data_IF_297543748644
#
_entry.id   IF_297543748644
#
_cell.length_a   1.000
_cell.length_b   1.000
_cell.length_c   1.000
_cell.angle_alpha   90.00
_cell.angle_beta   90.00
_cell.angle_gamma   90.00
#
_symmetry.space_group_name_H-M   'P 1'
#
loop_
_entity.id
_entity.type
_entity.pdbx_description
1 polymer ?
#
# COMPACT_ATOMS: atom_id res chain seq x y z
N UNK A 1 -44.08 62.99 -50.80
CA UNK A 1 -45.10 63.45 -49.86
C UNK A 1 -44.41 63.51 -48.59
N UNK A 2 -44.26 64.35 -47.86
CA UNK A 2 -43.66 65.43 -47.07
C UNK A 2 -42.09 65.47 -46.68
N UNK A 3 -41.60 66.84 -47.13
CA UNK A 3 -41.15 67.61 -46.08
C UNK A 3 -40.92 67.00 -44.89
N UNK A 4 -39.76 67.30 -44.48
CA UNK A 4 -38.91 68.59 -44.12
C UNK A 4 -38.18 69.06 -43.00
N UNK A 5 -36.64 69.02 -43.32
CA UNK A 5 -36.01 70.00 -41.77
C UNK A 5 -35.41 69.58 -40.64
N UNK A 6 -34.60 69.37 -39.97
CA UNK A 6 -33.05 70.84 -39.87
C UNK A 6 -32.15 70.46 -39.08
N UNK A 7 -31.58 71.24 -39.20
CA UNK A 7 -29.83 71.29 -38.04
C UNK A 7 -29.29 70.22 -37.50
N UNK A 8 -28.16 70.35 -37.40
CA UNK A 8 -26.58 70.39 -37.14
C UNK A 8 -26.19 70.73 -35.54
N UNK A 9 -25.04 70.71 -35.15
CA UNK A 9 -24.32 70.37 -34.14
C UNK A 9 -24.55 71.37 -33.04
N UNK A 10 -24.04 70.87 -31.76
CA UNK A 10 -23.72 71.61 -30.63
C UNK A 10 -23.06 71.01 -29.54
N UNK A 11 -22.14 71.73 -28.64
CA UNK A 11 -21.40 71.51 -27.35
C UNK A 11 -21.99 70.42 -26.11
N UNK A 12 -21.54 69.50 -25.48
CA UNK A 12 -20.40 70.01 -24.61
C UNK A 12 -21.31 70.72 -23.34
N UNK A 13 -21.66 69.63 -22.27
CA UNK A 13 -21.57 70.26 -21.08
C UNK A 13 -20.94 69.43 -19.69
N UNK A 14 -20.05 69.90 -19.16
CA UNK A 14 -18.79 69.21 -18.43
C UNK A 14 -19.70 70.06 -16.96
N UNK A 15 -19.83 69.11 -15.76
CA UNK A 15 -19.60 69.55 -14.68
C UNK A 15 -19.98 68.50 -13.55
N UNK A 16 -19.65 67.98 -12.59
CA UNK A 16 -19.93 67.31 -11.19
C UNK A 16 -19.95 66.08 -11.02
N UNK A 17 -18.80 64.91 -10.31
CA UNK A 17 -19.30 63.94 -9.66
C UNK A 17 -18.64 62.99 -9.50
N UNK A 18 -17.66 63.37 -8.50
CA UNK A 18 -16.99 62.16 -8.04
C UNK A 18 -16.30 60.71 -8.49
N UNK A 19 -15.13 60.63 -8.66
CA UNK A 19 -14.12 59.40 -8.55
C UNK A 19 -14.02 59.11 -7.27
N UNK A 20 -14.98 58.36 -6.95
CA UNK A 20 -14.95 57.56 -6.12
C UNK A 20 -14.15 56.00 -6.27
N UNK A 21 -12.98 56.02 -5.84
CA UNK A 21 -12.32 54.93 -6.18
C UNK A 21 -12.74 54.51 -4.89
N UNK A 22 -13.98 53.61 -4.50
CA UNK A 22 -13.61 52.51 -3.95
C UNK A 22 -13.92 51.49 -4.08
N UNK A 23 -12.98 50.75 -4.58
CA UNK A 23 -13.01 49.37 -5.04
C UNK A 23 -13.56 48.48 -4.01
N UNK A 24 -14.75 48.02 -4.30
CA UNK A 24 -15.41 47.23 -3.43
C UNK A 24 -15.02 45.82 -3.63
N UNK A 25 -13.97 45.25 -2.68
CA UNK A 25 -13.21 44.69 -2.73
C UNK A 25 -14.07 43.28 -2.01
N UNK A 26 -14.70 42.48 -2.69
CA UNK A 26 -15.68 41.48 -2.02
C UNK A 26 -15.05 40.90 -1.32
N UNK A 27 -15.25 40.63 0.17
CA UNK A 27 -14.77 39.93 0.89
C UNK A 27 -14.74 38.60 0.67
N UNK A 28 -15.72 37.91 -0.02
CA UNK A 28 -15.52 36.22 -0.51
C UNK A 28 -15.00 36.13 -1.30
N UNK A 29 -14.53 36.97 -2.70
CA UNK A 29 -13.53 37.09 -3.42
C UNK A 29 -12.16 36.81 -2.67
N UNK A 30 -11.73 37.45 -2.13
CA UNK A 30 -10.46 37.36 -0.94
C UNK A 30 -10.78 36.01 0.18
N UNK A 31 -11.96 35.78 0.83
CA UNK A 31 -11.74 34.37 1.22
C UNK A 31 -11.59 33.04 0.57
N UNK A 32 -12.15 33.15 -0.85
CA UNK A 32 -12.36 32.34 -1.80
C UNK A 32 -11.04 32.41 -2.10
N UNK A 33 -10.17 33.01 -2.05
CA UNK A 33 -8.45 33.00 -3.00
C UNK A 33 -7.80 32.44 -1.64
N UNK A 34 -8.16 33.10 -0.75
CA UNK A 34 -7.26 32.84 0.65
C UNK A 34 -7.70 30.98 1.23
N UNK A 35 -8.44 30.29 0.68
CA UNK A 35 -8.67 29.52 0.82
C UNK A 35 -8.24 28.22 0.18
N UNK A 36 -8.45 28.76 -1.14
CA UNK A 36 -7.78 28.28 -2.26
C UNK A 36 -6.25 27.96 -1.93
N UNK A 37 -5.49 29.09 -1.76
CA UNK A 37 -4.28 29.37 -1.70
C UNK A 37 -3.77 28.26 -0.03
N UNK A 38 -4.45 28.29 1.18
CA UNK A 38 -3.95 27.24 1.81
C UNK A 38 -4.56 26.21 1.82
N UNK A 39 -5.33 25.67 0.59
CA UNK A 39 -5.65 24.36 0.38
C UNK A 39 -3.94 23.63 -0.89
N UNK A 40 -3.71 24.81 -1.42
CA UNK A 40 -2.81 24.56 -2.52
C UNK A 40 -1.32 24.02 -1.52
N UNK A 41 -1.27 25.10 -0.35
CA UNK A 41 0.12 24.37 0.65
C UNK A 41 0.09 23.63 1.33
N UNK A 42 -1.53 23.37 1.77
CA UNK A 42 -1.69 21.78 2.38
C UNK A 42 -1.17 20.74 2.13
N UNK A 43 -1.49 21.10 0.47
CA UNK A 43 -1.33 19.41 -0.41
C UNK A 43 -0.25 19.66 -0.65
N UNK A 44 0.66 20.61 -1.01
CA UNK A 44 2.16 20.28 -0.95
C UNK A 44 3.15 19.84 0.05
N UNK A 45 3.01 20.13 1.50
CA UNK A 45 3.07 20.04 2.41
C UNK A 45 2.79 18.55 2.70
N UNK A 46 1.43 18.22 2.51
CA UNK A 46 1.51 16.73 2.69
C UNK A 46 2.07 15.49 1.64
N UNK A 47 2.40 16.09 0.59
CA UNK A 47 3.17 15.33 -0.59
C UNK A 47 4.60 15.38 0.28
N UNK A 48 5.27 16.20 0.42
CA UNK A 48 6.44 16.18 1.47
C UNK A 48 6.54 15.32 2.28
N UNK A 49 5.83 15.82 3.67
CA UNK A 49 5.74 14.88 4.48
C UNK A 49 5.39 13.05 4.20
N UNK A 50 4.82 13.05 3.13
CA UNK A 50 4.72 11.57 2.27
C UNK A 50 5.78 10.44 1.84
N UNK A 51 6.37 11.85 1.08
CA UNK A 51 7.96 11.49 0.38
C UNK A 51 8.79 11.00 1.75
N UNK A 52 9.01 11.82 3.00
CA UNK A 52 9.75 11.83 3.40
C UNK A 52 9.40 10.41 4.70
N UNK A 53 8.02 10.37 4.76
CA UNK A 53 7.57 9.14 5.53
C UNK A 53 7.80 7.79 4.46
N UNK A 54 7.89 7.93 3.37
CA UNK A 54 8.44 6.65 2.44
C UNK A 54 9.72 6.16 2.52
N UNK A 55 10.69 7.42 2.63
CA UNK A 55 12.15 7.30 2.77
C UNK A 55 12.29 6.40 4.38
N UNK A 56 11.61 7.12 5.11
CA UNK A 56 11.89 6.77 6.60
C UNK A 56 11.69 5.20 6.46
N UNK A 57 10.57 4.57 5.91
CA UNK A 57 10.30 3.39 5.81
C UNK A 57 11.10 2.22 5.24
N UNK A 58 11.69 2.92 3.92
CA UNK A 58 12.84 2.11 3.64
C UNK A 58 14.32 1.98 4.73
N UNK A 59 14.56 3.25 5.36
CA UNK A 59 15.53 3.36 6.23
C UNK A 59 15.01 2.40 7.04
N UNK A 60 13.75 1.96 7.97
CA UNK A 60 13.55 1.34 8.46
C UNK A 60 13.51 -0.18 8.60
N UNK A 61 13.25 -0.49 7.01
CA UNK A 61 12.63 -1.89 6.24
C UNK A 61 14.62 -2.62 6.13
N UNK A 62 15.49 -1.40 6.06
CA UNK A 62 17.18 -2.00 5.68
C UNK A 62 17.56 -2.44 7.78
N UNK A 63 17.00 -1.70 8.12
CA UNK A 63 17.50 -2.31 9.44
C UNK A 63 16.94 -3.65 10.20
N UNK A 64 15.55 -3.66 9.69
CA UNK A 64 14.57 -4.87 9.93
C UNK A 64 15.56 -6.08 9.24
N UNK A 65 15.91 -5.76 7.89
CA UNK A 65 16.54 -6.76 7.05
C UNK A 65 18.25 -7.07 7.75
N UNK A 66 18.75 -5.97 8.38
CA UNK A 66 20.08 -6.35 9.25
C UNK A 66 19.86 -7.08 10.48
N UNK A 67 19.01 -7.06 10.97
CA UNK A 67 18.43 -7.62 12.71
C UNK A 67 18.05 -9.02 12.10
N UNK A 68 16.95 -9.61 10.78
CA UNK A 68 16.59 -10.50 10.23
C UNK A 68 17.59 -11.72 10.23
N UNK A 69 18.74 -10.99 9.19
CA UNK A 69 20.12 -11.92 9.06
C UNK A 69 20.96 -12.05 10.46
N UNK A 70 20.74 -11.09 11.05
CA UNK A 70 21.61 -11.45 12.21
C UNK A 70 20.78 -12.18 13.50
N UNK A 71 19.99 -12.27 13.21
CA UNK A 71 18.98 -13.24 14.04
C UNK A 71 19.31 -14.57 13.61
N UNK A 72 18.94 -14.81 12.46
CA UNK A 72 18.94 -16.19 11.64
C UNK A 72 20.13 -17.10 11.83
N UNK A 73 21.16 -16.19 11.39
CA UNK A 73 22.36 -16.68 11.27
C UNK A 73 23.14 -16.83 12.55
N UNK A 74 23.09 -16.31 14.07
CA UNK A 74 23.16 -16.45 14.89
C UNK A 74 22.56 -17.34 15.80
N UNK A 75 21.44 -17.09 16.17
CA UNK A 75 20.60 -18.24 16.72
C UNK A 75 19.75 -19.10 16.22
N UNK A 76 19.38 -19.03 14.83
CA UNK A 76 18.44 -19.90 14.07
C UNK A 76 16.94 -19.37 14.33
N UNK A 77 17.03 -18.16 14.97
CA UNK A 77 15.49 -17.94 15.22
C UNK A 77 14.63 -16.63 14.67
N UNK A 78 13.49 -16.49 14.72
CA UNK A 78 13.06 -15.52 13.99
C UNK A 78 13.22 -14.47 14.49
N UNK A 79 13.48 -13.76 13.63
CA UNK A 79 13.41 -11.35 14.65
C UNK A 79 12.94 -11.44 15.80
N UNK A 80 11.73 -11.67 16.27
CA UNK A 80 11.26 -11.60 17.55
C UNK A 80 11.00 -12.20 18.30
N UNK A 81 11.97 -13.56 18.01
CA UNK A 81 12.36 -14.28 18.94
C UNK A 81 13.77 -14.07 19.71
N UNK A 82 14.19 -13.82 18.80
CA UNK A 82 16.09 -13.35 19.05
C UNK A 82 16.10 -13.13 20.24
N UNK A 83 17.08 -13.56 20.97
CA UNK A 83 17.67 -13.38 22.66
C UNK A 83 18.80 -12.67 22.57
N UNK A 84 19.51 -12.48 21.87
CA UNK A 84 20.99 -12.22 21.78
C UNK A 84 21.31 -11.27 20.52
N UNK A 85 22.03 -9.71 21.08
CA UNK A 85 22.96 -8.98 20.19
C UNK A 85 21.79 -7.84 19.55
N UNK A 86 21.43 -7.23 19.54
CA UNK A 86 20.96 -5.88 19.01
C UNK A 86 21.91 -5.71 17.30
N UNK A 87 20.98 -6.06 16.84
CA UNK A 87 22.18 -5.13 15.40
C UNK A 87 22.86 -3.84 15.39
N UNK A 88 21.81 -2.92 15.74
CA UNK A 88 21.72 -1.58 15.90
C UNK A 88 21.07 -1.68 17.60
N UNK A 89 20.85 -0.32 18.36
CA UNK A 89 20.45 0.35 19.51
C UNK A 89 18.87 0.19 19.21
N UNK A 90 17.70 -0.29 19.70
CA UNK A 90 16.38 -0.23 19.30
C UNK A 90 16.38 -1.13 18.36
N UNK A 91 16.71 -2.30 17.68
CA UNK A 91 16.42 -2.47 16.18
C UNK A 91 14.98 -3.25 16.37
N UNK A 92 14.57 -3.82 17.51
CA UNK A 92 13.11 -4.32 17.71
C UNK A 92 12.06 -3.53 17.71
N UNK A 93 12.28 -2.24 18.68
CA UNK A 93 11.76 -1.11 18.58
C UNK A 93 11.14 -0.31 16.94
N UNK A 94 12.08 -0.60 16.29
CA UNK A 94 12.36 -0.20 14.94
C UNK A 94 11.89 -1.10 13.78
N UNK A 95 12.13 -2.77 14.57
CA UNK A 95 11.17 -3.35 13.57
C UNK A 95 9.72 -3.68 13.83
N UNK A 96 8.93 -3.23 14.83
CA UNK A 96 7.66 -2.77 15.24
C UNK A 96 7.47 -1.61 15.10
N UNK A 97 8.23 -0.28 14.05
CA UNK A 97 7.48 0.91 13.56
C UNK A 97 7.63 0.40 12.20
N UNK A 98 8.31 -0.05 11.77
CA UNK A 98 8.96 -0.48 10.21
C UNK A 98 7.23 -1.04 10.66
N UNK A 99 6.80 -2.24 11.07
CA UNK A 99 5.42 -2.84 10.79
C UNK A 99 4.03 -2.41 10.44
N UNK A 100 4.19 -1.50 11.89
CA UNK A 100 3.31 -0.46 11.47
C UNK A 100 3.20 0.33 10.61
N UNK A 101 4.64 0.96 10.50
CA UNK A 101 4.00 2.67 8.93
C UNK A 101 3.96 1.58 7.76
N UNK A 102 3.74 0.11 7.43
CA UNK A 102 3.14 -0.68 6.65
C UNK A 102 2.51 -0.88 6.44
N UNK A 103 1.46 -1.02 7.66
CA UNK A 103 0.07 -0.65 7.96
C UNK A 103 -0.67 0.18 7.65
N UNK A 104 0.04 1.60 7.91
CA UNK A 104 -0.69 2.83 7.61
C UNK A 104 -0.42 2.84 6.64
N UNK A 105 0.56 3.02 5.86
CA UNK A 105 0.70 2.98 4.55
C UNK A 105 -0.37 2.10 3.46
N UNK A 106 -0.44 0.79 3.84
CA UNK A 106 -1.64 0.49 2.93
C UNK A 106 -3.01 0.51 3.29
N UNK A 107 -3.21 1.24 4.44
CA UNK A 107 -4.84 1.46 4.47
C UNK A 107 -4.82 3.18 3.53
N UNK A 108 -3.34 3.56 4.36
CA UNK A 108 -3.97 4.88 3.20
C UNK A 108 -3.98 4.09 1.37
N UNK A 109 -3.23 3.67 1.21
CA UNK A 109 -3.23 2.97 -0.27
C UNK A 109 -4.81 2.14 -0.43
N UNK A 110 -5.43 1.57 0.12
CA UNK A 110 -6.61 0.84 0.21
C UNK A 110 -7.51 2.04 0.12
N UNK A 111 -7.61 2.99 0.88
CA UNK A 111 -8.56 4.38 1.42
C UNK A 111 -8.93 5.38 -0.20
N UNK A 112 -7.90 5.23 -0.63
CA UNK A 112 -7.19 5.71 -1.86
C UNK A 112 -8.35 5.14 -3.48
N UNK A 113 -7.49 4.03 -3.23
CA UNK A 113 -8.70 2.72 -4.37
C UNK A 113 -9.92 2.72 -3.65
N UNK A 114 -10.38 3.01 -2.74
CA UNK A 114 -11.52 2.88 -2.29
C UNK A 114 -12.37 3.98 -2.99
N UNK A 115 -11.91 5.32 -2.83
CA UNK A 115 -11.84 6.21 -3.12
C UNK A 115 -12.32 6.53 -4.84
N UNK A 116 -11.13 5.75 -5.57
CA UNK A 116 -11.24 5.57 -7.15
C UNK A 116 -12.54 4.75 -7.85
N UNK A 117 -12.78 3.01 -6.83
CA UNK A 117 -14.05 2.82 -7.12
C UNK A 117 -14.99 2.87 -7.01
N UNK A 118 -15.57 4.23 -6.50
CA UNK A 118 -16.94 4.80 -6.13
C UNK A 118 -17.47 4.10 -5.14
N UNK A 119 -17.07 4.04 -3.86
CA UNK A 119 -17.44 3.89 -2.39
C UNK A 119 -18.04 2.36 -2.17
N UNK A 120 -18.88 2.58 -1.27
CA UNK A 120 -19.66 1.44 -0.82
C UNK A 120 -20.05 0.28 -2.00
N UNK A 121 -21.19 0.69 -3.11
CA UNK A 121 -21.39 -0.06 -3.74
C UNK A 121 -20.32 -0.87 -4.88
N UNK A 122 -19.57 0.11 -5.45
CA UNK A 122 -18.42 -0.28 -6.02
C UNK A 122 -17.55 -1.92 -4.96
N UNK A 123 -17.83 -1.64 -3.60
CA UNK A 123 -16.74 -2.76 -3.06
C UNK A 123 -17.73 -4.10 -2.37
N UNK A 124 -19.18 -3.93 -2.71
CA UNK A 124 -19.83 -5.20 -2.60
C UNK A 124 -19.84 -6.20 -4.19
N UNK A 125 -19.59 -4.96 -4.99
CA UNK A 125 -19.27 -6.08 -6.47
C UNK A 125 -18.02 -6.31 -6.51
N UNK A 126 -16.87 -5.74 -6.05
CA UNK A 126 -15.75 -5.95 -5.78
C UNK A 126 -15.48 -7.69 -5.08
N UNK A 127 -16.22 -7.79 -3.62
CA UNK A 127 -16.05 -8.60 -3.04
C UNK A 127 -16.79 -9.63 -3.24
N UNK A 128 -17.45 -9.79 -4.03
CA UNK A 128 -18.51 -10.63 -4.77
C UNK A 128 -17.17 -11.08 -5.99
N UNK A 129 -16.64 -10.81 -6.52
CA UNK A 129 -15.74 -11.17 -7.98
C UNK A 129 -14.53 -11.75 -7.22
N UNK A 130 -14.00 -11.27 -5.71
CA UNK A 130 -12.73 -11.28 -5.29
C UNK A 130 -13.35 -12.98 -4.77
N UNK A 131 -13.88 -13.66 -4.24
CA UNK A 131 -14.83 -14.53 -3.74
C UNK A 131 -14.88 -15.84 -4.58
N UNK A 132 -15.29 -15.19 -6.09
CA UNK A 132 -14.76 -16.61 -7.36
C UNK A 132 -12.98 -16.54 -7.40
N UNK A 133 -12.41 -15.64 -7.13
CA UNK A 133 -11.06 -16.02 -7.45
C UNK A 133 -10.42 -17.36 -6.81
N UNK A 134 -9.85 -18.42 -7.14
CA UNK A 134 -9.07 -18.89 -6.38
C UNK A 134 -7.76 -18.49 -6.07
N UNK A 135 -7.27 -17.72 -6.56
CA UNK A 135 -6.06 -17.38 -5.82
C UNK A 135 -5.91 -16.25 -4.54
N UNK A 136 -7.09 -15.21 -4.56
CA UNK A 136 -7.91 -15.04 -3.51
C UNK A 136 -7.98 -16.04 -2.16
N UNK A 137 -8.53 -16.94 -2.28
CA UNK A 137 -8.93 -18.36 -0.93
C UNK A 137 -7.76 -18.62 -0.87
N UNK A 138 -6.77 -18.91 -1.93
CA UNK A 138 -5.09 -19.28 -1.35
C UNK A 138 -4.74 -18.68 -0.78
N UNK A 139 -4.45 -16.99 -0.49
CA UNK A 139 -3.80 -15.76 -0.05
C UNK A 139 -4.47 -16.02 1.45
N UNK A 140 -6.31 -16.25 1.75
CA UNK A 140 -6.83 -16.57 3.01
C UNK A 140 -6.44 -17.72 3.59
N UNK A 141 -6.00 -18.54 2.69
CA UNK A 141 -5.62 -20.12 3.69
C UNK A 141 -4.70 -20.18 4.28
N UNK A 142 -3.46 -19.49 2.97
CA UNK A 142 -2.13 -18.94 4.05
C UNK A 142 -2.10 -18.32 4.79
N UNK A 143 -3.06 -17.01 5.05
CA UNK A 143 -3.33 -16.34 6.45
C UNK A 143 -3.77 -16.76 7.38
N UNK A 144 -4.49 -17.98 7.81
CA UNK A 144 -5.31 -18.46 8.80
C UNK A 144 -4.19 -19.78 9.19
N UNK A 145 -3.27 -20.08 7.96
CA UNK A 145 -2.41 -21.36 8.57
C UNK A 145 -1.28 -20.51 9.73
N UNK A 146 -0.75 -19.28 8.99
CA UNK A 146 0.23 -18.33 9.53
C UNK A 146 -0.84 -17.90 11.16
N UNK A 147 -2.23 -17.50 10.87
CA UNK A 147 -2.67 -17.52 12.73
C UNK A 147 -2.37 -18.57 13.53
N UNK A 148 -2.73 -19.74 12.76
CA UNK A 148 -3.00 -20.75 13.45
C UNK A 148 -1.87 -21.30 14.55
N UNK A 149 -0.77 -20.89 13.97
CA UNK A 149 1.09 -21.60 14.34
C UNK A 149 0.98 -20.46 15.45
N UNK A 150 0.48 -19.44 15.80
CA UNK A 150 0.95 -18.59 16.70
C UNK A 150 0.34 -18.75 17.76
N UNK A 151 -0.90 -19.07 17.74
CA UNK A 151 -2.35 -19.56 18.53
C UNK A 151 -1.50 -20.55 19.56
N UNK A 152 -0.79 -21.72 18.72
CA UNK A 152 -0.26 -22.66 19.14
C UNK A 152 1.36 -22.48 20.03
N UNK A 153 1.67 -21.16 19.65
CA UNK A 153 2.84 -20.56 19.90
C UNK A 153 2.66 -19.95 21.59
N UNK A 154 1.72 -18.82 21.56
CA UNK A 154 1.14 -18.39 22.54
C UNK A 154 0.82 -19.25 23.45
N UNK A 155 0.04 -19.97 23.23
CA UNK A 155 -0.83 -21.06 24.37
C UNK A 155 0.18 -21.91 24.67
N UNK A 156 1.41 -22.54 24.28
CA UNK A 156 2.73 -23.10 25.01
C UNK A 156 3.90 -22.72 25.49
N UNK A 157 3.69 -21.33 25.22
CA UNK A 157 5.02 -20.31 25.33
C UNK A 157 5.04 -19.32 26.61
N UNK A 158 5.41 -19.13 27.50
CA UNK A 158 5.73 -17.89 28.00
C UNK A 158 6.08 -16.72 27.44
N UNK A 159 4.77 -16.12 26.31
CA UNK A 159 5.36 -15.10 25.22
C UNK A 159 5.62 -13.94 26.02
N UNK A 160 6.57 -13.36 25.62
CA UNK A 160 6.15 -11.80 25.96
C UNK A 160 5.44 -10.79 25.35
N UNK A 161 5.10 -9.82 26.24
CA UNK A 161 4.43 -8.66 25.62
C UNK A 161 4.13 -8.30 23.99
N UNK A 162 6.05 -8.17 24.45
CA UNK A 162 6.67 -8.04 22.82
C UNK A 162 6.34 -8.70 21.35
N UNK A 163 6.58 -10.48 21.98
CA UNK A 163 6.09 -11.18 21.01
C UNK A 163 4.75 -11.34 20.33
N UNK A 164 4.04 -10.71 21.37
CA UNK A 164 2.59 -11.09 20.93
C UNK A 164 2.10 -9.43 20.12
N UNK A 165 2.36 -8.45 20.77
CA UNK A 165 2.45 -7.25 19.91
C UNK A 165 2.95 -7.32 18.34
N UNK A 166 4.05 -7.90 18.29
CA UNK A 166 4.87 -7.98 16.92
C UNK A 166 4.11 -9.39 16.12
N UNK A 167 3.40 -10.40 17.07
CA UNK A 167 2.51 -10.96 15.90
C UNK A 167 1.49 -10.18 15.28
N UNK A 168 0.33 -9.85 15.98
CA UNK A 168 -0.75 -9.11 15.66
C UNK A 168 -0.24 -7.87 14.63
N UNK A 169 1.01 -7.49 14.42
CA UNK A 169 1.54 -6.60 13.53
C UNK A 169 1.65 -7.33 12.35
N UNK A 170 2.55 -8.22 12.35
CA UNK A 170 2.85 -8.83 11.34
C UNK A 170 1.42 -9.79 10.49
N UNK A 171 0.15 -9.99 11.17
CA UNK A 171 -1.04 -10.58 10.93
C UNK A 171 -1.59 -9.44 10.50
N UNK A 172 -1.84 -8.01 10.73
CA UNK A 172 -2.20 -7.33 10.19
C UNK A 172 -1.75 -6.83 9.29
N UNK A 173 -0.47 -6.63 8.93
CA UNK A 173 0.25 -6.57 7.49
C UNK A 173 0.06 -7.34 6.71
N UNK A 174 -0.14 -9.14 7.01
CA UNK A 174 -0.30 -9.91 5.91
C UNK A 174 -2.03 -9.47 5.73
N UNK A 175 -2.92 -8.99 6.69
CA UNK A 175 -4.33 -8.75 6.16
C UNK A 175 -4.41 -7.61 5.14
N UNK A 176 -3.74 -6.41 5.56
CA UNK A 176 -3.85 -4.97 4.91
C UNK A 176 -3.62 -5.25 3.10
N UNK A 177 -2.13 -6.22 3.37
CA UNK A 177 -1.68 -6.48 1.94
C UNK A 177 -2.43 -7.10 0.96
N UNK A 178 -2.99 -8.34 1.64
CA UNK A 178 -4.00 -9.36 0.90
C UNK A 178 -4.95 -8.54 0.67
N UNK A 179 -5.39 -7.80 1.09
CA UNK A 179 -6.74 -6.94 0.93
C UNK A 179 -6.10 -5.81 -0.02
N UNK A 180 -5.08 -5.37 -0.18
CA UNK A 180 -4.38 -4.47 -0.82
C UNK A 180 -4.55 -5.31 -2.48
N UNK A 181 -3.96 -6.30 -2.44
CA UNK A 181 -3.73 -7.02 -3.51
C UNK A 181 -5.01 -7.46 -4.29
N UNK A 182 -5.79 -8.16 -3.52
CA UNK A 182 -7.29 -8.09 -4.05
C UNK A 182 -8.22 -7.09 -4.44
N UNK A 183 -8.03 -5.83 -3.95
CA UNK A 183 -8.76 -4.14 -4.18
C UNK A 183 -7.73 -3.90 -5.84
N UNK A 184 -6.38 -4.05 -5.71
CA UNK A 184 -5.36 -3.76 -7.07
C UNK A 184 -5.46 -4.51 -8.15
N UNK A 185 -5.97 -5.78 -7.88
CA UNK A 185 -6.11 -6.82 -8.84
C UNK A 185 -7.51 -6.01 -10.11
N UNK A 186 -8.41 -5.47 -9.60
CA UNK A 186 -9.60 -4.53 -10.45
C UNK A 186 -9.38 -3.51 -10.40
N UNK A 187 -8.03 -3.07 -9.87
CA UNK A 187 -7.99 -1.17 -9.98
C UNK A 187 -6.66 -1.31 -11.04
N UNK A 188 -7.30 -0.19 -12.09
CA UNK A 188 -6.36 0.45 -13.53
C UNK A 188 -5.68 1.43 -12.48
N UNK A 189 -4.94 1.58 -11.95
CA UNK A 189 -4.33 2.61 -11.53
C UNK A 189 -3.54 3.95 -12.06
N UNK A 190 -3.37 3.48 -13.49
CA UNK A 190 -2.24 4.65 -14.58
C UNK A 190 -3.36 4.88 -15.31
N UNK A 191 -4.54 4.21 -16.00
CA UNK A 191 -5.90 4.60 -16.49
C UNK A 191 -6.48 5.97 -15.69
N UNK A 192 -6.51 5.36 -14.24
CA UNK A 192 -7.55 6.46 -13.25
C UNK A 192 -6.37 7.59 -13.09
N UNK A 193 -5.04 7.41 -12.90
CA UNK A 193 -4.44 8.84 -12.65
C UNK A 193 -4.30 9.70 -14.23
N UNK A 194 -4.68 9.12 -15.42
CA UNK A 194 -4.66 10.06 -16.63
C UNK A 194 -5.72 10.68 -17.00
N UNK A 195 -7.13 9.91 -16.56
CA UNK A 195 -8.23 10.31 -16.13
C UNK A 195 -8.74 11.42 -15.58
N UNK A 196 -8.24 11.61 -14.24
CA UNK A 196 -7.87 12.57 -13.16
C UNK A 196 -7.36 13.56 -13.51
N UNK A 197 -6.40 13.87 -14.59
CA UNK A 197 -5.52 14.81 -14.95
C UNK A 197 -4.77 14.65 -13.45
N UNK A 198 -4.04 13.81 -12.80
CA UNK A 198 -3.03 13.60 -11.52
C UNK A 198 -1.90 14.32 -12.23
N UNK A 199 -1.61 15.69 -11.88
CA UNK A 199 0.27 16.25 -11.83
C UNK A 199 1.21 15.03 -11.74
N UNK A 200 2.20 15.53 -12.64
CA UNK A 200 3.40 14.12 -12.72
C UNK A 200 4.02 13.97 -11.68
N UNK A 201 4.24 14.43 -10.24
CA UNK A 201 4.74 14.98 -8.93
C UNK A 201 3.67 13.47 -8.34
N UNK A 202 2.56 13.74 -8.31
CA UNK A 202 2.00 12.77 -7.67
C UNK A 202 1.49 11.17 -8.38
N UNK A 203 1.76 10.98 -9.48
CA UNK A 203 2.35 9.93 -10.14
C UNK A 203 3.31 9.41 -9.95
N UNK A 204 4.51 9.90 -9.83
CA UNK A 204 5.60 9.68 -9.41
C UNK A 204 5.79 8.86 -7.70
N UNK A 205 5.02 9.66 -6.83
CA UNK A 205 4.86 9.40 -6.00
C UNK A 205 3.80 8.23 -5.60
N UNK A 206 3.17 7.45 -6.37
CA UNK A 206 2.20 6.39 -6.37
C UNK A 206 2.74 5.29 -7.18
N UNK A 207 3.58 5.68 -7.87
CA UNK A 207 4.66 4.69 -8.34
C UNK A 207 5.95 4.42 -7.75
N UNK A 208 6.28 5.05 -6.88
CA UNK A 208 7.38 5.05 -5.59
C UNK A 208 6.85 4.10 -4.53
N UNK A 209 5.55 4.63 -4.05
CA UNK A 209 4.76 3.87 -3.15
C UNK A 209 4.78 1.98 -3.37
N UNK A 210 4.23 1.91 -4.90
CA UNK A 210 4.30 0.55 -5.67
C UNK A 210 5.69 0.01 -5.76
N UNK A 211 6.71 0.72 -5.88
CA UNK A 211 8.36 -0.15 -5.98
C UNK A 211 8.49 -0.08 -4.60
N UNK A 212 8.31 0.70 -3.37
CA UNK A 212 8.76 0.68 -1.92
C UNK A 212 8.00 -0.66 -1.35
N UNK A 213 6.26 -0.78 -1.94
CA UNK A 213 5.86 -1.92 -0.97
C UNK A 213 5.85 -3.23 -1.81
N UNK A 214 6.58 -3.22 -3.10
CA UNK A 214 7.41 -4.30 -4.11
C UNK A 214 8.84 -5.01 -3.53
N UNK A 215 9.54 -3.91 -3.18
CA UNK A 215 10.99 -4.53 -2.19
C UNK A 215 10.56 -4.91 -1.08
N UNK A 216 9.48 -4.34 -0.36
CA UNK A 216 9.24 -4.87 1.00
C UNK A 216 8.63 -6.46 1.16
N UNK A 217 7.68 -6.62 0.37
CA UNK A 217 7.69 -7.75 0.26
C UNK A 217 8.79 -9.06 -0.22
N UNK A 218 9.40 -8.35 -1.10
CA UNK A 218 10.36 -9.26 -2.17
C UNK A 218 11.80 -9.71 -0.67
N UNK A 219 11.92 -8.42 0.37
CA UNK A 219 13.04 -8.34 1.18
C UNK A 219 12.37 -9.72 2.01
N UNK A 220 10.58 -9.45 2.19
CA UNK A 220 10.07 -10.38 3.53
C UNK A 220 10.27 -11.84 2.94
N UNK A 221 10.17 -12.22 1.17
CA UNK A 221 10.49 -13.28 0.51
C UNK A 221 11.95 -13.78 0.90
N UNK A 222 12.85 -12.95 0.47
CA UNK A 222 14.39 -13.34 1.09
C UNK A 222 14.49 -13.65 2.09
N UNK A 223 13.92 -12.75 3.36
CA UNK A 223 14.30 -13.45 4.70
C UNK A 223 13.70 -14.81 5.04
N UNK A 224 11.83 -15.00 4.53
CA UNK A 224 11.30 -16.43 4.83
C UNK A 224 12.29 -17.36 4.22
N UNK A 225 12.94 -17.19 3.03
CA UNK A 225 13.74 -18.45 1.91
C UNK A 225 15.09 -18.48 2.98
N UNK A 226 15.43 -17.77 3.21
CA UNK A 226 16.68 -17.58 4.36
C UNK A 226 16.75 -18.52 5.69
N UNK A 227 15.40 -17.89 6.27
CA UNK A 227 14.73 -18.90 7.26
C UNK A 227 14.55 -20.26 7.65
N UNK A 228 14.05 -20.40 6.73
CA UNK A 228 13.94 -22.15 5.83
C UNK A 228 14.69 -22.93 5.31
N UNK A 229 15.86 -22.18 5.11
CA UNK A 229 17.22 -22.74 4.61
C UNK A 229 17.79 -23.34 5.87
N UNK A 230 17.83 -22.19 7.01
CA UNK A 230 18.42 -22.57 8.38
C UNK A 230 17.33 -22.83 9.17
N UNK A 231 16.53 -23.49 9.05
CA UNK A 231 15.53 -24.26 9.61
C UNK A 231 15.14 -23.70 11.15
N UNK A 232 15.13 -22.14 10.93
CA UNK A 232 15.10 -21.77 11.95
C UNK A 232 13.23 -21.51 12.66
N UNK A 233 13.35 -22.22 13.69
CA UNK A 233 12.09 -22.96 14.24
C UNK A 233 11.96 -22.37 15.91
N UNK A 234 10.78 -21.45 15.56
CA UNK A 234 10.58 -20.73 17.35
C UNK A 234 9.41 -21.65 18.29
N UNK A 235 9.54 -23.11 18.04
CA UNK A 235 9.28 -23.80 18.69
C UNK A 235 10.37 -25.31 19.14
N UNK A 236 10.93 -25.10 20.19
CA UNK A 236 12.07 -25.87 20.70
C UNK A 236 11.13 -27.31 21.03
N UNK A 237 11.91 -27.88 19.77
CA UNK A 237 11.58 -29.56 20.19
C UNK A 237 11.97 -30.05 21.19
N UNK A 238 11.72 -30.12 22.39
CA UNK A 238 11.00 -30.36 23.75
C UNK A 238 11.32 -32.03 23.31
N UNK A 239 11.69 -33.15 23.60
CA UNK A 239 12.23 -34.38 22.77
C UNK A 239 11.12 -35.55 22.86
N UNK A 240 10.07 -35.19 23.27
CA UNK A 240 8.58 -35.93 23.64
C UNK A 240 7.83 -36.10 22.37
N UNK A 241 7.43 -37.43 22.08
CA UNK A 241 6.97 -38.22 20.73
C UNK A 241 5.75 -37.88 20.46
N UNK A 242 5.39 -36.66 20.75
CA UNK A 242 4.00 -36.25 19.99
C UNK A 242 4.41 -35.42 18.32
N UNK A 243 5.32 -36.41 17.76
CA UNK A 243 7.02 -35.75 16.98
C UNK A 243 6.63 -35.57 15.82
N UNK A 244 5.82 -36.15 14.87
CA UNK A 244 5.75 -35.99 13.47
C UNK A 244 4.36 -34.96 13.12
N UNK A 245 3.40 -34.93 12.94
CA UNK A 245 2.42 -33.96 12.84
C UNK A 245 2.71 -32.50 13.21
N UNK A 246 3.26 -32.53 14.53
CA UNK A 246 3.78 -31.01 14.62
C UNK A 246 4.66 -29.86 13.86
N UNK A 247 5.60 -31.02 13.67
CA UNK A 247 7.10 -30.99 12.54
C UNK A 247 6.63 -30.71 11.62
N UNK A 248 5.41 -31.48 11.05
CA UNK A 248 5.01 -31.21 9.58
C UNK A 248 4.41 -30.13 8.84
N UNK A 249 3.43 -30.04 10.12
CA UNK A 249 2.36 -28.48 9.92
C UNK A 249 3.22 -27.20 10.15
N UNK A 250 4.53 -27.38 11.53
CA UNK A 250 5.75 -26.22 11.38
C UNK A 250 6.17 -25.81 10.29
N UNK A 251 6.74 -27.05 9.49
CA UNK A 251 7.22 -27.08 7.80
C UNK A 251 6.37 -26.26 6.65
N UNK A 252 5.03 -26.89 7.10
CA UNK A 252 4.02 -26.56 6.28
C UNK A 252 3.63 -25.31 6.32
N UNK A 253 3.70 -24.63 7.41
CA UNK A 253 3.42 -23.47 7.88
C UNK A 253 4.41 -22.16 7.30
N UNK A 254 5.56 -22.38 7.62
CA UNK A 254 7.05 -21.89 6.85
C UNK A 254 6.60 -21.40 5.41
N UNK A 255 6.27 -22.68 4.97
CA UNK A 255 6.55 -22.72 3.15
C UNK A 255 5.16 -22.25 2.86
N UNK A 256 4.45 -22.28 3.78
CA UNK A 256 3.09 -21.44 3.18
C UNK A 256 3.34 -20.21 3.51
N UNK A 257 3.79 -19.59 4.40
CA UNK A 257 4.15 -17.98 4.53
C UNK A 257 5.33 -17.59 3.67
N UNK A 258 6.35 -18.61 2.80
CA UNK A 258 6.71 -18.22 1.89
C UNK A 258 6.49 -18.04 0.78
N UNK A 259 5.54 -18.91 0.32
CA UNK A 259 4.58 -19.17 -0.72
C UNK A 259 3.32 -17.80 -1.20
N UNK A 260 3.54 -16.97 0.29
CA UNK A 260 2.25 -15.93 0.26
C UNK A 260 2.79 -14.92 -0.08
N UNK A 261 4.18 -14.58 0.55
CA UNK A 261 5.06 -13.78 -0.06
C UNK A 261 5.67 -13.82 -1.43
N UNK A 262 6.12 -14.81 -1.93
CA UNK A 262 6.51 -14.83 -3.18
C UNK A 262 5.28 -14.57 -4.13
N UNK A 263 4.02 -14.97 -3.91
CA UNK A 263 2.91 -14.69 -4.73
C UNK A 263 2.91 -13.36 -4.50
N UNK A 264 2.56 -12.94 -3.31
CA UNK A 264 2.38 -11.44 -3.18
C UNK A 264 3.57 -10.01 -3.89
N UNK A 265 4.51 -10.28 -3.73
CA UNK A 265 5.98 -9.61 -4.67
C UNK A 265 6.16 -9.91 -6.10
N UNK A 266 5.35 -11.04 -6.48
CA UNK A 266 5.05 -11.55 -7.85
C UNK A 266 4.39 -10.73 -8.41
N UNK A 267 2.77 -10.28 -7.83
CA UNK A 267 1.54 -9.51 -8.37
C UNK A 267 2.28 -8.47 -8.60
N UNK A 268 2.44 -8.01 -7.34
CA UNK A 268 2.79 -6.52 -7.38
C UNK A 268 3.69 -5.69 -8.22
N UNK A 269 4.77 -6.93 -8.60
CA UNK A 269 5.91 -6.72 -9.60
C UNK A 269 5.19 -6.52 -10.78
N UNK A 270 4.33 -7.46 -11.37
CA UNK A 270 3.67 -7.99 -12.42
C UNK A 270 2.37 -6.56 -12.74
N UNK A 271 1.84 -6.04 -11.60
CA UNK A 271 1.33 -4.69 -11.77
C UNK A 271 1.60 -3.38 -11.95
N UNK A 272 3.21 -3.48 -11.67
CA UNK A 272 3.69 -2.40 -11.70
C UNK A 272 3.81 -1.81 -14.11
N UNK A 273 4.20 -2.90 -14.39
CA UNK A 273 4.12 -3.03 -15.82
C UNK A 273 3.19 -3.47 -16.69
N UNK A 274 2.16 -4.34 -16.20
CA UNK A 274 0.83 -4.67 -16.59
C UNK A 274 -0.53 -4.49 -15.56
N UNK A 275 -0.85 -3.19 -15.72
CA UNK A 275 -2.35 -2.35 -14.67
C UNK A 275 -3.37 -2.79 -15.18
N UNK A 276 -3.86 -3.13 -16.64
CA UNK A 276 -4.88 -3.67 -17.60
C UNK A 276 -5.30 -5.32 -16.86
N UNK A 277 -4.63 -5.92 -16.11
CA UNK A 277 -5.15 -7.32 -16.36
C UNK A 277 -5.10 -7.90 -15.21
N UNK A 278 -6.71 -8.58 -14.83
CA UNK A 278 -6.35 -9.51 -13.49
C UNK A 278 -5.82 -10.67 -13.57
N UNK A 279 -4.43 -10.11 -12.68
CA UNK A 279 -3.62 -11.26 -12.77
C UNK A 279 -3.98 -12.36 -11.53
N UNK A 280 -5.03 -12.15 -10.47
CA UNK A 280 -5.47 -13.67 -10.04
C UNK A 280 -5.93 -14.13 -10.39
N UNK A 281 -6.60 -14.14 -12.18
CA UNK A 281 -7.53 -15.05 -12.44
C UNK A 281 -7.04 -16.18 -13.36
N UNK A 282 -6.94 -17.48 -13.51
CA UNK A 282 -6.11 -18.08 -13.90
C UNK A 282 -6.87 -18.06 -15.18
N UNK A 283 -7.73 -18.18 -15.67
CA UNK A 283 -8.60 -17.89 -16.72
C UNK A 283 -7.84 -17.06 -17.99
N UNK A 284 -7.56 -15.59 -17.66
CA UNK A 284 -7.27 -14.53 -18.78
C UNK A 284 -5.66 -14.87 -18.61
N UNK A 285 -5.27 -15.96 -18.48
CA UNK A 285 -3.68 -16.43 -18.77
C UNK A 285 -4.26 -17.85 -19.89
N UNK A 286 -5.14 -18.10 -19.62
CA UNK A 286 -5.63 -19.45 -20.40
C UNK A 286 -6.33 -18.98 -21.57
N UNK A 287 -6.99 -17.67 -21.45
CA UNK A 287 -7.58 -17.26 -23.17
C UNK A 287 -6.89 -16.50 -23.77
N UNK A 288 -5.25 -16.41 -23.77
CA UNK A 288 -4.83 -15.93 -24.59
C UNK A 288 -4.96 -16.84 -26.28
N UNK A 289 -5.60 -16.06 -27.39
CA UNK A 289 -5.36 -16.95 -28.71
C UNK A 289 -4.37 -16.14 -28.98
N UNK A 290 -3.44 -17.68 -29.55
CA UNK A 290 -2.55 -17.58 -30.30
C UNK A 290 -2.79 -16.85 -31.60
N UNK A 291 -2.63 -15.40 -31.18
CA UNK A 291 -1.67 -14.59 -32.15
C UNK A 291 -0.56 -14.49 -32.69
N UNK A 292 -0.17 -15.69 -33.53
CA UNK A 292 -0.31 -15.90 -34.33
C UNK A 292 0.13 -14.92 -35.56
N UNK A 293 1.53 -15.46 -35.88
CA UNK A 293 2.02 -14.21 -36.72
C UNK A 293 1.31 -14.02 -37.90
N UNK A 294 1.34 -12.25 -38.02
CA UNK A 294 0.72 -11.92 -39.27
C UNK A 294 1.12 -9.92 -39.24
N UNK A 295 1.54 -9.84 -40.46
CA UNK A 295 1.71 -8.94 -40.79
C UNK A 295 2.85 -7.99 -40.49
N UNK A 296 3.86 -7.76 -41.79
CA UNK A 296 3.82 -7.48 -43.04
C UNK A 296 2.44 -6.62 -43.43
#
# INVERSE_FOLDING_TARGET
>A
MEKKDLISPLLWDAENGRVSGEEIRDPNALQTKTNKVNNNILKKISMVLYVIFLFGRLFMLIIYIGRAINCCTKETKASFQCSSGAFVPHDMEVEMLWILSSVINMAICLRLMFYWNGAVSGMKKLVQKLFKLPGFWSLIFLFLVSCSGFCIMTIKNNTSLYQIASFFLFGAQNLFITTTVAVLNYTQVYHFMILEGYRRELRIIIKLTHVLLFMEFFSLFLIGTMQFGFQVTGLDYSADASSSFRKVFGEMRRFGELIFYYNIQKFLWTKLFVDNRNILSLMQLLCEPHQGDGFA
#
